data_IF_673132093460
#
_entry.id   IF_673132093460
#
_cell.length_a   1.000
_cell.length_b   1.000
_cell.length_c   1.000
_cell.angle_alpha   90.00
_cell.angle_beta   90.00
_cell.angle_gamma   90.00
#
_symmetry.space_group_name_H-M   'P 1'
#
loop_
_entity.id
_entity.type
_entity.pdbx_description
1 polymer ?
#
# COMPACT_ATOMS: atom_id res chain seq x y z
N UNK A 1 22.99 5.90 -20.68
CA UNK A 1 22.65 6.45 -18.80
C UNK A 1 22.05 5.08 -17.95
N UNK A 2 22.80 4.59 -16.89
CA UNK A 2 21.99 3.95 -16.03
C UNK A 2 20.77 5.02 -15.48
N UNK A 3 19.71 4.07 -15.66
CA UNK A 3 18.59 4.33 -14.81
C UNK A 3 18.27 5.02 -14.05
N UNK A 4 17.92 6.13 -13.36
CA UNK A 4 18.06 6.12 -11.79
C UNK A 4 16.55 5.41 -10.75
N UNK A 5 15.78 4.93 -11.52
CA UNK A 5 14.55 4.30 -10.93
C UNK A 5 13.98 2.88 -11.70
N UNK A 6 13.72 1.73 -11.53
CA UNK A 6 13.58 0.59 -11.72
C UNK A 6 11.71 1.02 -12.29
N UNK A 7 11.32 0.26 -13.30
CA UNK A 7 9.58 0.63 -13.78
C UNK A 7 9.12 -0.49 -13.40
N UNK A 8 8.45 -1.45 -12.31
CA UNK A 8 7.51 -2.28 -12.87
C UNK A 8 6.29 -2.26 -13.32
N UNK A 9 5.19 -2.29 -14.39
CA UNK A 9 4.32 -2.20 -14.80
C UNK A 9 3.32 -3.55 -14.70
N UNK A 10 2.21 -2.99 -13.96
CA UNK A 10 0.91 -3.77 -13.30
C UNK A 10 -0.33 -3.91 -15.02
N UNK A 11 -0.61 -4.96 -15.43
CA UNK A 11 -1.52 -5.46 -16.41
C UNK A 11 -2.57 -4.18 -16.33
N UNK A 12 -3.06 -4.25 -15.08
CA UNK A 12 -4.65 -3.37 -14.80
C UNK A 12 -6.14 -4.21 -14.46
N UNK A 13 -5.09 -5.76 -14.36
CA UNK A 13 -6.53 -6.98 -14.78
C UNK A 13 -7.16 -6.69 -13.60
N UNK A 14 -6.55 -6.81 -12.52
CA UNK A 14 -7.62 -6.40 -11.29
C UNK A 14 -8.07 -4.84 -11.31
N UNK A 15 -7.89 -4.09 -11.42
CA UNK A 15 -9.24 -2.78 -11.96
C UNK A 15 -9.67 -2.89 -13.09
N UNK A 16 -9.63 -3.44 -14.09
CA UNK A 16 -10.68 -3.66 -14.96
C UNK A 16 -11.61 -4.57 -14.84
N UNK A 17 -11.56 -5.78 -13.89
CA UNK A 17 -12.56 -6.83 -13.24
C UNK A 17 -13.27 -5.77 -12.59
N UNK A 18 -12.62 -5.27 -11.28
CA UNK A 18 -13.31 -4.40 -11.05
C UNK A 18 -14.46 -3.95 -11.53
N UNK A 19 -14.57 -3.21 -12.78
CA UNK A 19 -15.12 -1.74 -13.61
C UNK A 19 -15.86 -2.88 -14.40
N UNK A 20 -15.69 -4.64 -14.28
CA UNK A 20 -16.40 -5.14 -15.82
C UNK A 20 -15.74 -4.51 -16.90
N UNK A 21 -14.36 -3.96 -17.22
CA UNK A 21 -14.28 -3.54 -18.25
C UNK A 21 -13.51 -5.10 -18.56
N UNK A 22 -13.27 -5.40 -20.22
CA UNK A 22 -11.95 -6.44 -20.57
C UNK A 22 -10.88 -5.75 -20.95
N UNK A 23 -9.94 -5.83 -20.75
CA UNK A 23 -8.37 -5.59 -21.68
C UNK A 23 -8.19 -6.86 -22.78
N UNK A 24 -7.93 -6.05 -23.99
CA UNK A 24 -7.38 -6.63 -25.07
C UNK A 24 -6.01 -7.23 -24.84
N UNK A 25 -5.65 -8.45 -24.91
CA UNK A 25 -4.19 -8.86 -24.82
C UNK A 25 -3.06 -8.69 -25.75
N UNK A 26 -3.53 -8.50 -26.86
CA UNK A 26 -3.13 -7.91 -28.26
C UNK A 26 -2.52 -6.39 -28.20
N UNK A 27 -3.17 -5.44 -27.35
CA UNK A 27 -3.63 -4.34 -27.26
C UNK A 27 -2.69 -3.80 -26.16
N UNK A 28 -2.39 -4.49 -24.95
CA UNK A 28 -1.73 -4.96 -23.41
C UNK A 28 0.20 -5.13 -24.37
N UNK A 29 -0.14 -6.14 -24.91
CA UNK A 29 1.16 -6.69 -25.92
C UNK A 29 1.92 -5.43 -26.44
N UNK A 30 1.07 -4.68 -27.33
CA UNK A 30 1.58 -3.34 -28.65
C UNK A 30 2.16 -2.18 -26.98
N UNK A 31 1.15 -2.46 -26.14
CA UNK A 31 1.56 -0.99 -24.85
C UNK A 31 3.09 -1.51 -24.63
N UNK A 32 3.06 -2.41 -24.04
CA UNK A 32 4.52 -3.41 -23.39
C UNK A 32 5.03 -2.74 -24.50
N UNK A 33 5.33 -2.86 -25.58
CA UNK A 33 6.30 -3.07 -26.94
C UNK A 33 6.47 -1.88 -27.45
N UNK A 34 5.62 -0.73 -27.29
CA UNK A 34 5.90 0.47 -28.02
C UNK A 34 6.46 0.97 -26.65
N UNK A 35 6.39 1.14 -25.46
CA UNK A 35 7.29 1.52 -24.15
C UNK A 35 8.20 0.78 -23.36
N UNK A 36 9.12 -0.05 -24.19
CA UNK A 36 9.71 -1.26 -23.72
C UNK A 36 10.94 -0.70 -22.88
N UNK A 37 11.36 0.37 -23.54
CA UNK A 37 12.98 1.08 -23.32
C UNK A 37 12.34 1.94 -21.86
N UNK A 38 11.42 1.99 -21.48
CA UNK A 38 10.84 2.47 -20.25
C UNK A 38 10.85 1.91 -19.28
N UNK A 39 10.26 0.46 -19.45
CA UNK A 39 9.49 -0.53 -18.51
C UNK A 39 10.90 -1.70 -17.81
N UNK A 40 11.26 -1.86 -17.16
CA UNK A 40 11.89 -2.68 -16.43
C UNK A 40 11.78 -4.12 -15.91
N UNK A 41 10.09 -4.24 -15.48
CA UNK A 41 9.67 -5.31 -15.37
C UNK A 41 8.11 -5.30 -15.57
N UNK A 42 7.25 -6.29 -16.74
CA UNK A 42 6.05 -6.25 -16.62
C UNK A 42 5.02 -7.34 -16.28
N UNK A 43 3.98 -7.34 -15.96
CA UNK A 43 3.40 -8.26 -15.13
C UNK A 43 2.76 -9.00 -16.73
N UNK A 44 2.26 -10.47 -16.24
CA UNK A 44 1.34 -10.29 -17.73
C UNK A 44 -0.20 -10.08 -17.50
N UNK A 45 -1.35 -10.09 -18.25
CA UNK A 45 -2.23 -9.98 -18.28
C UNK A 45 -3.25 -11.27 -17.19
N UNK A 46 -2.80 -11.37 -16.44
CA UNK A 46 -3.84 -12.16 -15.43
C UNK A 46 -5.06 -12.17 -15.50
N UNK A 47 -6.61 -13.19 -15.07
CA UNK A 47 -7.34 -13.27 -15.25
C UNK A 47 -7.75 -13.94 -14.12
N UNK A 48 -8.24 -12.92 -13.41
CA UNK A 48 -9.02 -13.03 -11.74
C UNK A 48 -9.76 -14.24 -11.20
N UNK A 49 -9.03 -15.02 -10.47
CA UNK A 49 -9.59 -16.36 -10.21
C UNK A 49 -9.50 -17.76 -11.42
N UNK A 50 -8.99 -17.05 -12.51
CA UNK A 50 -8.78 -18.60 -13.20
C UNK A 50 -7.51 -18.65 -13.86
N UNK A 51 -6.85 -19.66 -12.92
CA UNK A 51 -5.47 -19.69 -13.44
C UNK A 51 -4.79 -20.46 -14.47
N UNK A 52 -6.11 -21.49 -15.20
CA UNK A 52 -5.64 -22.08 -16.69
C UNK A 52 -5.71 -20.63 -17.95
N UNK A 53 -6.70 -19.89 -17.73
CA UNK A 53 -6.56 -18.36 -18.79
C UNK A 53 -5.65 -17.45 -18.31
N UNK A 54 -5.19 -17.26 -17.04
CA UNK A 54 -4.02 -16.77 -16.73
C UNK A 54 -2.42 -17.24 -17.04
N UNK A 55 -2.44 -18.75 -17.09
CA UNK A 55 -1.04 -19.37 -17.57
C UNK A 55 -1.14 -19.46 -19.30
N UNK A 56 -2.19 -19.04 -20.13
CA UNK A 56 -2.38 -18.97 -21.26
C UNK A 56 -2.23 -17.77 -22.12
N UNK A 57 -2.94 -16.86 -20.92
CA UNK A 57 -2.47 -15.49 -21.49
C UNK A 57 -0.83 -15.26 -21.41
N UNK A 58 -0.40 -15.87 -20.19
CA UNK A 58 1.44 -15.91 -19.83
C UNK A 58 2.29 -16.68 -21.43
N UNK A 59 1.49 -17.44 -21.26
CA UNK A 59 2.41 -18.31 -22.84
C UNK A 59 2.11 -17.99 -23.74
N UNK A 60 1.06 -17.21 -24.26
CA UNK A 60 0.76 -16.49 -25.73
C UNK A 60 1.48 -15.30 -25.77
N UNK A 61 1.70 -14.57 -24.61
CA UNK A 61 2.65 -13.11 -24.21
C UNK A 61 4.23 -13.82 -24.90
N UNK A 62 4.54 -14.98 -23.95
CA UNK A 62 5.57 -15.17 -24.54
C UNK A 62 6.32 -15.70 -25.86
N UNK A 63 5.12 -16.81 -26.33
CA UNK A 63 5.00 -16.80 -28.34
C UNK A 63 5.00 -15.56 -29.17
N UNK A 64 4.96 -14.32 -28.61
CA UNK A 64 4.96 -13.15 -29.58
C UNK A 64 6.28 -12.48 -28.78
N UNK A 65 7.48 -12.92 -28.04
CA UNK A 65 8.48 -12.37 -27.82
C UNK A 65 8.85 -11.58 -26.71
N UNK A 66 7.41 -11.77 -25.39
CA UNK A 66 7.86 -11.19 -24.41
C UNK A 66 7.89 -12.22 -23.24
N UNK A 67 8.33 -11.27 -22.43
CA UNK A 67 8.82 -12.42 -20.97
C UNK A 67 8.28 -11.97 -19.31
N UNK A 68 7.24 -11.40 -19.70
CA UNK A 68 6.37 -11.11 -18.53
C UNK A 68 6.76 -11.92 -17.36
N UNK A 69 6.56 -11.35 -15.65
CA UNK A 69 6.37 -11.69 -14.70
C UNK A 69 4.94 -12.26 -14.63
N UNK A 70 4.98 -13.68 -14.64
CA UNK A 70 3.54 -14.22 -14.38
C UNK A 70 3.05 -14.25 -12.68
N UNK A 71 1.86 -14.13 -12.58
CA UNK A 71 1.21 -13.84 -11.69
C UNK A 71 0.13 -15.15 -11.30
N UNK A 72 0.86 -15.93 -9.84
CA UNK A 72 0.04 -16.77 -9.56
C UNK A 72 -1.15 -16.48 -8.70
N UNK A 73 -2.62 -16.74 -8.79
CA UNK A 73 -3.83 -16.44 -7.82
C UNK A 73 -3.81 -17.36 -6.74
N UNK A 74 -3.55 -17.20 -5.35
CA UNK A 74 -3.62 -18.57 -4.46
C UNK A 74 -4.96 -19.17 -4.15
N UNK A 75 -6.14 -18.37 -4.65
CA UNK A 75 -7.12 -18.50 -4.67
C UNK A 75 -7.68 -20.09 -5.71
N UNK A 76 -6.63 -20.32 -7.29
CA UNK A 76 -6.39 -20.64 -7.93
C UNK A 76 -5.69 -22.24 -7.33
N UNK A 77 -5.85 -23.40 -8.18
CA UNK A 77 -5.25 -24.59 -8.16
C UNK A 77 -3.66 -24.23 -8.37
N UNK A 78 -2.87 -24.83 -7.36
CA UNK A 78 -1.73 -25.22 -7.14
C UNK A 78 -0.73 -25.85 -8.38
N UNK A 79 -1.35 -26.55 -8.92
CA UNK A 79 -0.62 -26.96 -10.54
C UNK A 79 -0.25 -25.68 -11.13
N UNK A 80 -0.70 -24.76 -11.58
CA UNK A 80 -0.20 -23.37 -11.98
C UNK A 80 1.41 -22.73 -11.54
N UNK A 81 1.01 -22.77 -10.16
CA UNK A 81 2.36 -22.12 -9.53
C UNK A 81 3.70 -23.33 -9.51
N UNK A 82 3.34 -24.59 -9.50
CA UNK A 82 4.24 -25.51 -10.44
C UNK A 82 4.78 -25.18 -11.84
N UNK A 83 3.72 -24.88 -12.73
CA UNK A 83 4.26 -24.79 -13.96
C UNK A 83 5.03 -23.61 -13.91
N UNK A 84 4.73 -22.36 -13.52
CA UNK A 84 5.46 -21.01 -13.49
C UNK A 84 6.92 -21.60 -12.77
N UNK A 85 6.94 -21.79 -11.81
CA UNK A 85 8.01 -22.37 -10.91
C UNK A 85 9.12 -23.27 -12.17
N UNK A 86 8.30 -24.09 -12.92
CA UNK A 86 9.30 -24.66 -13.73
C UNK A 86 10.26 -24.02 -14.54
N UNK A 87 9.29 -22.25 -15.21
CA UNK A 87 10.04 -21.74 -16.39
C UNK A 87 10.31 -20.50 -15.78
N UNK A 88 10.15 -20.32 -14.37
CA UNK A 88 10.69 -18.47 -14.69
C UNK A 88 11.34 -18.29 -13.23
N UNK A 89 12.45 -17.41 -12.36
CA UNK A 89 12.96 -16.92 -11.91
C UNK A 89 12.17 -16.05 -10.77
N UNK A 90 11.44 -15.39 -11.33
CA UNK A 90 10.86 -14.18 -10.61
C UNK A 90 9.10 -14.59 -10.90
N UNK A 91 8.09 -14.71 -9.92
CA UNK A 91 6.46 -14.51 -9.97
C UNK A 91 6.22 -13.87 -8.82
N UNK A 92 4.83 -13.59 -9.13
CA UNK A 92 3.79 -12.51 -8.58
C UNK A 92 3.09 -13.66 -7.78
N UNK A 93 2.65 -13.24 -6.60
CA UNK A 93 1.44 -13.83 -5.77
C UNK A 93 0.48 -12.68 -5.60
N UNK A 94 -0.63 -13.01 -6.25
CA UNK A 94 -1.87 -12.04 -6.38
C UNK A 94 -3.33 -13.10 -5.86
N UNK A 95 -4.41 -12.38 -6.40
CA UNK A 95 -5.65 -13.18 -5.93
C UNK A 95 -6.19 -13.39 -4.37
N UNK A 96 -5.38 -11.58 -3.39
CA UNK A 96 -5.47 -12.25 -1.99
C UNK A 96 -6.65 -10.76 -1.39
N UNK A 97 -6.90 -10.09 -2.45
CA UNK A 97 -7.47 -8.70 -2.22
C UNK A 97 -8.33 -9.03 -0.67
N UNK A 98 -9.64 -9.68 -0.96
CA UNK A 98 -10.61 -9.79 -0.13
C UNK A 98 -10.69 -10.87 0.97
N UNK A 99 -8.90 -11.46 0.78
CA UNK A 99 -9.05 -12.70 2.00
C UNK A 99 -8.33 -11.90 3.19
N UNK A 100 -9.70 -12.62 4.30
CA UNK A 100 -8.84 -12.23 5.57
C UNK A 100 -7.62 -12.51 6.15
N UNK A 101 -6.97 -11.94 7.11
CA UNK A 101 -5.53 -11.90 7.51
C UNK A 101 -5.18 -13.53 8.06
N UNK A 102 -6.71 -14.48 8.45
CA UNK A 102 -6.14 -15.61 8.85
C UNK A 102 -5.95 -16.40 7.59
N UNK A 103 -6.97 -16.42 6.50
CA UNK A 103 -6.58 -16.93 4.95
C UNK A 103 -5.18 -16.70 4.75
N UNK A 104 -4.50 -15.27 4.34
CA UNK A 104 -3.28 -14.93 4.27
C UNK A 104 -2.36 -15.55 4.78
N UNK A 105 -2.20 -15.55 6.04
CA UNK A 105 -1.32 -16.27 6.95
C UNK A 105 -1.27 -18.01 6.54
N UNK A 106 -2.43 -18.62 6.37
CA UNK A 106 -2.52 -19.83 6.44
C UNK A 106 -1.88 -20.20 5.26
N UNK A 107 -2.64 -19.46 3.69
CA UNK A 107 -2.07 -19.66 2.17
C UNK A 107 -0.68 -19.97 2.33
N UNK A 108 -0.07 -18.21 2.51
CA UNK A 108 1.20 -18.11 2.53
C UNK A 108 2.45 -19.20 3.26
N UNK A 109 1.78 -19.60 4.23
CA UNK A 109 2.67 -20.32 5.30
C UNK A 109 2.91 -21.70 4.28
N UNK A 110 1.74 -22.11 3.84
CA UNK A 110 1.85 -23.71 3.20
C UNK A 110 2.65 -23.11 1.35
N UNK A 111 1.95 -22.18 1.00
CA UNK A 111 3.12 -21.76 0.06
C UNK A 111 4.65 -22.08 0.07
N UNK A 112 5.32 -21.04 0.94
CA UNK A 112 6.91 -20.71 1.58
C UNK A 112 7.39 -21.71 1.90
N UNK A 113 6.45 -22.27 2.75
CA UNK A 113 6.86 -24.14 3.77
C UNK A 113 6.93 -25.15 2.36
N UNK A 114 6.42 -25.29 1.01
CA UNK A 114 6.03 -26.61 0.31
C UNK A 114 6.44 -25.94 -1.18
N UNK A 115 6.57 -24.70 -1.57
CA UNK A 115 7.20 -24.63 -3.35
C UNK A 115 7.64 -23.22 -3.14
N UNK A 116 8.17 -22.64 -2.30
CA UNK A 116 9.43 -21.43 -2.40
C UNK A 116 10.38 -21.45 -1.64
N UNK A 117 10.31 -22.46 -0.86
CA UNK A 117 11.57 -22.80 -0.10
C UNK A 117 12.66 -23.51 -0.32
N UNK A 118 14.32 -23.65 -0.21
CA UNK A 118 14.83 -25.05 -0.13
C UNK A 118 14.40 -25.49 1.32
N UNK A 119 15.57 -27.27 1.65
CA UNK A 119 15.54 -27.51 2.97
C UNK A 119 16.13 -26.40 4.00
N UNK A 120 16.73 -25.32 3.91
CA UNK A 120 16.96 -24.54 4.73
C UNK A 120 16.37 -23.31 5.11
N UNK A 121 15.19 -22.93 4.10
CA UNK A 121 13.83 -22.11 3.95
C UNK A 121 14.46 -21.12 3.46
N UNK A 122 15.48 -21.11 2.42
CA UNK A 122 16.02 -20.02 1.49
C UNK A 122 15.50 -19.67 0.47
N UNK A 123 14.55 -18.77 0.11
CA UNK A 123 13.75 -18.42 -1.67
C UNK A 123 14.49 -19.07 -2.70
N UNK A 124 13.89 -19.86 -3.39
CA UNK A 124 14.34 -20.51 -4.30
C UNK A 124 13.93 -19.61 -5.58
N UNK A 125 13.17 -18.36 -5.71
CA UNK A 125 12.60 -17.84 -6.66
C UNK A 125 12.36 -16.41 -6.02
N UNK A 126 12.69 -15.21 -6.68
CA UNK A 126 12.15 -14.32 -6.41
C UNK A 126 10.57 -14.17 -6.26
N UNK A 127 9.62 -13.69 -5.58
CA UNK A 127 8.60 -13.70 -5.48
C UNK A 127 8.16 -12.30 -5.05
N UNK A 128 7.60 -11.90 -5.86
CA UNK A 128 6.71 -10.62 -5.60
C UNK A 128 4.95 -10.48 -5.02
N UNK A 129 4.69 -10.02 -3.94
CA UNK A 129 3.41 -9.99 -3.42
C UNK A 129 2.59 -8.63 -3.47
N UNK A 130 1.64 -9.15 -4.65
CA UNK A 130 0.66 -7.87 -5.38
C UNK A 130 0.09 -7.23 -4.30
N UNK A 131 -0.13 -5.62 -4.28
CA UNK A 131 -1.19 -4.69 -3.37
C UNK A 131 -0.85 -5.43 -1.73
N UNK A 132 -0.25 -5.70 -1.55
CA UNK A 132 0.18 -6.19 -0.09
C UNK A 132 1.28 -5.46 0.80
N UNK A 133 0.93 -4.89 1.68
CA UNK A 133 1.69 -4.18 2.63
C UNK A 133 1.73 -4.31 3.83
N UNK A 134 0.86 -5.12 4.51
CA UNK A 134 0.75 -5.76 5.78
C UNK A 134 2.07 -5.89 6.52
N UNK A 135 2.29 -4.94 7.63
CA UNK A 135 3.69 -4.93 8.18
C UNK A 135 4.08 -6.76 8.70
N UNK A 136 2.85 -7.24 9.29
CA UNK A 136 2.91 -8.56 9.73
C UNK A 136 3.33 -9.68 8.69
N UNK A 137 2.59 -9.20 7.32
CA UNK A 137 2.80 -10.09 6.54
C UNK A 137 4.39 -10.01 5.65
N UNK A 138 4.55 -8.86 5.60
CA UNK A 138 6.34 -8.74 4.68
C UNK A 138 7.11 -8.93 5.70
N UNK A 139 7.12 -8.75 7.26
CA UNK A 139 7.93 -8.85 8.33
C UNK A 139 8.23 -10.66 8.90
N UNK A 140 7.06 -11.54 8.70
CA UNK A 140 6.74 -12.78 7.87
C UNK A 140 7.76 -13.44 6.97
N UNK A 141 7.32 -13.11 6.01
CA UNK A 141 7.98 -14.14 4.80
C UNK A 141 9.16 -13.47 3.74
N UNK A 142 9.75 -14.17 3.12
CA UNK A 142 10.95 -13.82 2.66
C UNK A 142 10.46 -13.14 1.03
N UNK A 143 9.71 -12.26 1.25
CA UNK A 143 9.43 -11.47 -0.41
C UNK A 143 11.09 -10.95 -1.04
N UNK A 144 10.93 -11.06 -2.65
CA UNK A 144 11.77 -10.42 -3.20
C UNK A 144 11.09 -8.69 -3.15
N UNK A 145 9.93 -8.71 -3.07
CA UNK A 145 9.59 -7.21 -3.32
C UNK A 145 8.16 -7.40 -2.87
N UNK A 146 7.35 -5.95 -2.56
CA UNK A 146 5.72 -5.80 -2.53
C UNK A 146 5.52 -4.76 -2.91
N UNK A 147 4.22 -4.31 -3.69
CA UNK A 147 3.51 -3.16 -3.55
C UNK A 147 2.40 -2.82 -3.19
N UNK A 148 1.50 -1.73 -2.82
CA UNK A 148 0.51 -1.19 -2.17
C UNK A 148 0.64 0.21 -2.60
N UNK A 149 -0.68 0.47 -2.56
CA UNK A 149 -1.26 1.89 -2.43
C UNK A 149 -1.84 2.58 -1.36
N UNK A 150 -1.42 1.72 -0.15
CA UNK A 150 -2.25 1.75 1.17
C UNK A 150 -1.26 3.27 2.06
N UNK A 151 -0.23 3.23 1.52
CA UNK A 151 0.57 4.20 2.26
C UNK A 151 0.56 5.46 1.52
N UNK A 152 0.14 5.79 0.63
CA UNK A 152 -0.61 7.14 -0.30
C UNK A 152 -2.03 7.34 0.50
N UNK A 153 -2.76 6.33 0.54
CA UNK A 153 -3.86 6.63 0.78
C UNK A 153 -3.91 6.77 2.17
N UNK A 154 -3.13 6.29 2.82
CA UNK A 154 -2.89 6.58 4.73
C UNK A 154 -2.52 8.01 4.94
N UNK A 155 -1.91 8.53 3.98
CA UNK A 155 -1.27 9.90 3.74
C UNK A 155 -2.55 11.16 3.62
N UNK A 156 -2.97 10.51 2.38
CA UNK A 156 -4.40 11.31 2.16
C UNK A 156 -5.73 11.09 2.83
N UNK A 157 -5.92 10.08 4.03
CA UNK A 157 -6.81 9.82 4.99
C UNK A 157 -6.25 10.78 6.48
N UNK A 158 -4.82 11.45 6.17
CA UNK A 158 -4.63 12.01 7.30
C UNK A 158 -3.22 11.72 8.24
N UNK A 159 -2.74 10.50 7.77
CA UNK A 159 -2.04 9.44 9.07
C UNK A 159 -0.84 9.85 8.42
N UNK A 160 0.11 9.47 9.49
CA UNK A 160 1.89 9.10 8.87
C UNK A 160 1.98 7.66 9.92
N UNK A 161 2.78 6.91 9.49
CA UNK A 161 3.29 5.75 9.78
C UNK A 161 4.54 6.08 11.09
N UNK A 162 4.49 5.56 12.03
CA UNK A 162 5.34 6.03 13.14
C UNK A 162 6.34 4.40 13.34
N UNK A 163 7.49 4.74 13.38
CA UNK A 163 8.07 2.80 14.03
C UNK A 163 8.00 3.54 15.34
N UNK A 164 7.97 1.98 16.23
CA UNK A 164 8.16 2.67 17.66
C UNK A 164 9.93 2.65 18.03
N UNK A 165 10.12 3.57 19.16
CA UNK A 165 11.53 3.76 20.01
C UNK A 165 11.93 3.10 21.06
N UNK A 166 12.97 1.81 20.75
CA UNK A 166 13.07 1.00 22.01
C UNK A 166 14.69 1.10 22.30
N UNK A 167 15.45 1.19 23.18
CA UNK A 167 16.84 1.26 23.54
C UNK A 167 17.79 1.81 22.07
N UNK A 168 17.28 3.21 22.35
CA UNK A 168 18.00 4.41 21.58
C UNK A 168 18.24 4.07 20.09
N UNK A 169 16.80 3.17 19.69
CA UNK A 169 17.10 3.41 18.32
C UNK A 169 15.60 2.89 17.49
N UNK A 170 14.88 3.57 16.42
CA UNK A 170 13.90 3.11 15.80
C UNK A 170 13.51 1.45 15.36
N UNK A 171 12.43 1.15 15.58
CA UNK A 171 12.15 -0.11 15.71
C UNK A 171 10.85 -0.46 14.74
N UNK A 172 11.13 -1.07 13.87
CA UNK A 172 10.79 -1.47 12.30
C UNK A 172 9.61 -2.73 12.24
N UNK A 173 9.00 -2.99 13.64
CA UNK A 173 8.05 -4.14 13.66
C UNK A 173 6.56 -4.08 13.58
N UNK A 174 6.00 -5.13 13.75
CA UNK A 174 4.14 -5.28 13.67
C UNK A 174 3.73 -3.70 14.79
N UNK A 175 4.27 -3.61 15.43
CA UNK A 175 4.00 -3.10 16.26
C UNK A 175 4.13 -1.22 16.24
N UNK A 176 3.97 -0.91 14.63
CA UNK A 176 3.94 0.22 14.02
C UNK A 176 3.10 1.06 14.92
N UNK A 177 2.56 2.83 14.68
CA UNK A 177 2.20 3.47 14.89
C UNK A 177 1.51 4.37 13.86
N UNK A 178 0.11 3.97 13.32
CA UNK A 178 -0.76 4.82 12.24
C UNK A 178 -1.33 5.93 13.82
N UNK A 179 -0.68 7.28 13.55
CA UNK A 179 -0.89 8.09 13.97
C UNK A 179 -1.13 9.36 13.18
N UNK A 180 -2.84 9.63 13.25
CA UNK A 180 -3.56 10.81 12.56
C UNK A 180 -2.70 12.03 13.01
N UNK A 181 -2.39 12.72 11.64
CA UNK A 181 -1.71 13.97 12.25
C UNK A 181 -2.56 15.51 11.54
N UNK A 182 -3.85 14.61 10.89
CA UNK A 182 -4.45 16.16 10.14
C UNK A 182 -5.01 16.76 11.12
N UNK A 183 -5.08 18.59 10.47
CA UNK A 183 -5.70 19.44 11.08
C UNK A 183 -7.17 19.41 11.41
N UNK A 184 -7.44 18.16 9.75
CA UNK A 184 -8.63 18.26 9.51
C UNK A 184 -9.97 17.28 10.19
N UNK A 185 -9.95 17.14 11.26
CA UNK A 185 -10.49 15.96 11.97
C UNK A 185 -11.69 15.37 11.50
N UNK A 186 -11.88 14.31 11.41
CA UNK A 186 -13.16 13.65 10.91
C UNK A 186 -14.19 12.99 12.45
N UNK A 187 -15.11 12.56 12.24
CA UNK A 187 -15.98 11.60 13.33
C UNK A 187 -14.82 10.20 13.59
N UNK A 188 -14.64 10.66 15.15
CA UNK A 188 -13.43 9.57 15.96
C UNK A 188 -11.93 9.97 15.75
N UNK A 189 -11.70 10.76 15.11
CA UNK A 189 -10.32 11.48 15.33
C UNK A 189 -10.21 11.38 16.77
N UNK A 190 -11.06 11.58 17.67
CA UNK A 190 -10.48 12.70 19.00
C UNK A 190 -10.27 11.15 19.93
N UNK A 191 -10.78 9.95 19.01
CA UNK A 191 -10.29 8.39 20.43
C UNK A 191 -9.33 8.25 20.88
N UNK A 192 -8.49 8.02 22.03
CA UNK A 192 -7.55 7.68 22.82
C UNK A 192 -6.27 6.99 21.39
N UNK A 193 -5.22 7.34 21.41
CA UNK A 193 -4.14 6.67 20.59
C UNK A 193 -4.70 7.02 19.23
N UNK A 194 -5.16 7.45 18.79
CA UNK A 194 -5.55 7.58 17.17
C UNK A 194 -5.23 9.05 16.50
N UNK A 195 -5.24 10.63 17.14
CA UNK A 195 -4.79 11.96 17.06
C UNK A 195 -3.75 11.79 17.80
N UNK A 196 -2.87 12.32 17.40
CA UNK A 196 -1.52 12.94 17.44
C UNK A 196 -1.87 13.76 19.16
N UNK A 197 -2.86 14.54 19.50
CA UNK A 197 -3.42 15.43 20.63
C UNK A 197 -3.98 14.40 21.50
N UNK A 198 -4.21 13.00 21.07
CA UNK A 198 -4.66 11.94 22.25
C UNK A 198 -4.11 11.23 22.80
N UNK A 199 -2.14 11.40 22.06
CA UNK A 199 -1.22 10.32 22.96
C UNK A 199 -1.02 11.03 24.07
N UNK A 200 -0.38 10.27 25.14
CA UNK A 200 0.32 11.11 26.21
C UNK A 200 1.42 12.23 26.13
N UNK A 201 1.92 13.06 26.58
CA UNK A 201 2.79 13.56 26.15
C UNK A 201 4.17 13.27 25.50
N UNK A 202 4.95 11.96 26.78
CA UNK A 202 6.20 11.09 26.30
C UNK A 202 6.06 10.72 24.68
N UNK A 203 4.42 10.18 24.60
CA UNK A 203 4.34 9.42 23.01
C UNK A 203 4.78 10.64 21.77
N UNK A 204 3.71 11.77 22.36
CA UNK A 204 3.71 12.75 21.45
C UNK A 204 4.90 13.41 21.30
N UNK A 205 6.04 13.48 22.27
CA UNK A 205 6.95 14.10 22.04
C UNK A 205 8.27 12.68 20.98
N UNK A 206 7.90 11.72 21.34
CA UNK A 206 8.38 10.72 20.27
C UNK A 206 7.84 10.59 18.75
N UNK A 207 6.78 11.34 18.62
CA UNK A 207 6.42 11.31 17.47
C UNK A 207 6.59 12.08 16.74
N UNK A 208 6.77 13.55 17.50
CA UNK A 208 7.40 14.74 16.94
C UNK A 208 9.24 14.58 16.85
N UNK A 209 9.76 13.92 17.69
CA UNK A 209 10.81 13.80 17.53
C UNK A 209 11.34 12.55 15.98
N UNK A 210 10.18 11.94 15.63
CA UNK A 210 10.34 10.99 14.41
C UNK A 210 10.29 11.92 13.16
N UNK A 211 9.06 12.83 13.13
CA UNK A 211 8.90 13.67 12.18
C UNK A 211 10.36 14.93 11.64
N UNK A 212 10.61 15.34 13.31
CA UNK A 212 11.58 16.06 13.11
C UNK A 212 12.75 15.89 12.32
N UNK A 213 13.16 14.37 12.68
CA UNK A 213 14.22 13.89 12.81
C UNK A 213 14.42 13.36 10.91
N UNK A 214 13.61 13.52 10.31
CA UNK A 214 13.18 13.41 9.03
C UNK A 214 13.00 14.71 8.36
N UNK A 215 13.13 15.83 8.80
CA UNK A 215 13.46 16.43 8.07
C UNK A 215 12.18 17.66 8.21
N UNK A 216 11.08 16.82 8.46
CA UNK A 216 9.80 17.32 8.22
C UNK A 216 9.56 18.54 9.52
N UNK A 217 8.49 19.38 9.68
CA UNK A 217 8.04 20.22 10.77
C UNK A 217 6.60 19.48 10.89
N UNK A 218 5.34 19.86 11.61
CA UNK A 218 4.20 19.22 12.72
C UNK A 218 3.40 20.68 11.35
N UNK A 219 3.40 21.43 11.37
CA UNK A 219 2.62 22.41 10.58
C UNK A 219 1.48 23.17 11.71
N UNK A 220 1.13 24.50 11.24
CA UNK A 220 0.22 25.10 11.86
C UNK A 220 -0.65 25.58 11.12
N UNK A 221 -1.61 25.28 11.60
CA UNK A 221 -3.19 26.42 11.02
C UNK A 221 -4.60 26.52 12.22
N UNK A 222 -4.92 27.87 11.55
CA UNK A 222 -6.41 28.20 11.91
C UNK A 222 -7.52 28.21 11.07
N UNK A 223 -8.41 27.81 12.01
CA UNK A 223 -9.79 27.72 11.22
C UNK A 223 -10.56 28.67 11.61
N UNK A 224 -11.82 29.45 10.62
CA UNK A 224 -12.33 30.55 10.60
C UNK A 224 -13.57 30.08 10.30
N UNK A 225 -14.89 30.35 10.63
CA UNK A 225 -16.29 30.26 9.88
C UNK A 225 -16.29 31.71 8.99
N UNK A 226 -16.81 31.36 7.77
CA UNK A 226 -17.10 32.54 6.69
C UNK A 226 -18.59 32.61 6.66
N UNK A 227 -18.43 33.55 5.86
CA UNK A 227 -19.65 33.43 5.00
C UNK A 227 -20.07 32.81 3.18
N UNK A 228 -21.06 32.73 2.70
CA UNK A 228 -20.69 31.71 1.13
C UNK A 228 -20.17 32.72 0.12
N UNK A 229 -20.29 34.18 0.82
CA UNK A 229 -19.98 35.10 -0.79
C UNK A 229 -18.51 35.53 -0.28
N UNK A 230 -17.48 34.53 0.57
CA UNK A 230 -15.96 35.08 0.72
C UNK A 230 -15.10 34.38 0.11
N UNK A 231 -14.34 35.28 -0.34
CA UNK A 231 -13.20 34.62 -1.12
C UNK A 231 -11.80 34.20 -0.56
N UNK A 232 -11.67 33.07 -0.93
CA UNK A 232 -10.46 32.67 -0.04
C UNK A 232 -9.27 33.59 -0.47
N UNK A 233 -8.57 34.60 0.57
CA UNK A 233 -7.16 35.05 0.52
C UNK A 233 -5.94 34.35 -0.10
N UNK A 234 -4.97 34.69 -0.33
CA UNK A 234 -3.51 34.28 -0.44
C UNK A 234 -3.46 33.37 0.82
N UNK A 235 -2.96 32.02 0.93
CA UNK A 235 -2.51 30.78 1.92
C UNK A 235 -3.93 30.57 2.35
N UNK A 236 -5.05 30.78 2.21
CA UNK A 236 -6.37 30.36 2.87
C UNK A 236 -6.75 28.66 1.79
N UNK A 237 -7.40 27.95 2.43
CA UNK A 237 -8.55 26.83 1.69
C UNK A 237 -9.37 26.56 2.84
N UNK A 238 -10.35 25.79 1.79
CA UNK A 238 -11.79 25.48 2.68
C UNK A 238 -11.27 24.07 3.39
N UNK A 239 -11.84 23.98 4.53
CA UNK A 239 -11.51 22.99 5.03
C UNK A 239 -12.85 22.21 4.71
N UNK A 240 -13.99 21.87 3.99
CA UNK A 240 -14.95 21.71 3.62
C UNK A 240 -15.02 20.89 2.31
N UNK A 241 -16.13 19.96 2.06
CA UNK A 241 -16.17 19.35 1.05
C UNK A 241 -16.39 19.99 0.23
N UNK A 242 -17.23 21.20 0.00
CA UNK A 242 -16.84 22.00 -1.34
C UNK A 242 -16.00 22.16 -2.00
N UNK A 243 -14.43 21.93 -1.92
CA UNK A 243 -14.00 21.76 -2.57
C UNK A 243 -13.92 20.73 -3.68
N UNK A 244 -14.65 20.92 -4.59
CA UNK A 244 -14.47 19.96 -5.95
C UNK A 244 -15.44 20.96 -6.99
N UNK A 245 -14.48 22.41 -7.52
CA UNK A 245 -14.90 23.03 -8.46
C UNK A 245 -14.52 21.91 -9.71
N UNK A 246 -15.28 20.58 -9.86
CA UNK A 246 -15.14 19.77 -10.60
C UNK A 246 -16.81 19.26 -10.62
N UNK A 247 -17.59 19.15 -11.57
CA UNK A 247 -18.46 17.35 -11.59
C UNK A 247 -17.99 15.89 -11.18
N UNK A 248 -18.32 16.42 -10.10
CA UNK A 248 -18.49 14.53 -9.55
C UNK A 248 -19.55 13.75 -9.49
N UNK A 249 -19.84 13.19 -10.25
CA UNK A 249 -21.00 12.10 -10.20
C UNK A 249 -21.23 11.66 -8.88
N UNK A 250 -22.23 12.14 -8.52
CA UNK A 250 -22.73 11.07 -7.61
C UNK A 250 -23.61 10.16 -7.73
N UNK A 251 -22.40 9.04 -7.22
CA UNK A 251 -23.64 7.44 -6.87
C UNK A 251 -24.22 7.60 -6.56
N UNK A 252 -25.78 7.58 -6.81
CA UNK A 252 -26.83 6.94 -5.83
C UNK A 252 -26.83 5.78 -5.26
N UNK A 253 -27.49 5.34 -3.82
CA UNK A 253 -27.99 4.42 -3.42
C UNK A 253 -26.71 3.71 -2.58
N UNK A 254 -26.82 4.26 -1.29
CA UNK A 254 -28.01 3.35 -0.10
C UNK A 254 -28.69 4.29 0.89
N UNK A 255 -29.61 4.25 1.51
CA UNK A 255 -30.13 4.99 2.18
C UNK A 255 -29.70 3.95 3.51
N UNK A 256 -29.67 5.24 4.47
CA UNK A 256 -29.29 5.53 6.14
C UNK A 256 -28.71 6.54 6.79
N UNK A 257 -29.85 7.24 7.53
CA UNK A 257 -29.19 8.30 7.83
C UNK A 257 -28.11 8.80 8.58
N UNK A 258 -27.73 9.75 8.07
CA UNK A 258 -26.46 10.94 8.63
C UNK A 258 -26.77 11.56 9.90
N UNK A 259 -26.71 11.14 11.29
CA UNK A 259 -26.96 12.01 12.39
C UNK A 259 -25.71 12.88 12.42
N UNK A 260 -26.19 13.80 12.33
CA UNK A 260 -25.68 15.71 12.30
C UNK A 260 -24.39 15.61 12.69
N UNK A 261 -23.38 16.26 11.59
CA UNK A 261 -22.22 16.17 11.63
C UNK A 261 -21.76 17.29 10.97
N UNK A 262 -21.46 18.75 11.65
CA UNK A 262 -21.29 19.90 10.78
C UNK A 262 -21.42 20.16 8.64
N UNK A 263 -22.36 20.31 8.49
CA UNK A 263 -22.45 21.34 7.03
C UNK A 263 -20.98 21.78 6.85
N UNK A 264 -19.59 21.63 6.23
CA UNK A 264 -18.77 21.85 5.68
C UNK A 264 -18.76 22.63 5.06
N UNK A 265 -19.91 23.99 5.19
CA UNK A 265 -20.10 25.03 4.41
C UNK A 265 -19.52 26.10 4.91
N UNK A 266 -18.41 26.97 4.50
CA UNK A 266 -17.83 27.75 4.83
C UNK A 266 -16.79 28.17 6.16
N UNK A 267 -15.49 26.78 6.03
CA UNK A 267 -15.02 26.69 7.07
C UNK A 267 -13.81 26.84 6.75
N UNK A 268 -12.83 28.06 6.91
CA UNK A 268 -11.63 28.60 6.07
C UNK A 268 -10.52 28.15 7.22
N UNK A 269 -9.30 27.52 5.99
CA UNK A 269 -8.21 27.01 7.11
C UNK A 269 -7.16 27.62 6.52
N UNK A 270 -6.44 28.78 7.50
CA UNK A 270 -5.50 29.42 7.35
C UNK A 270 -4.03 29.20 7.44
N UNK A 271 -3.28 28.08 6.38
CA UNK A 271 -1.77 27.60 7.20
C UNK A 271 -1.03 28.57 7.45
N UNK A 272 -0.69 28.66 8.82
CA UNK A 272 0.47 29.57 9.20
C UNK A 272 1.95 29.54 9.20
N UNK A 273 2.20 27.62 9.06
CA UNK A 273 3.39 27.08 8.82
C UNK A 273 2.69 25.83 8.21
N UNK A 274 3.08 25.90 6.88
CA UNK A 274 3.19 24.07 5.79
C UNK A 274 3.90 23.16 6.91
N UNK A 275 3.31 21.82 6.70
CA UNK A 275 4.08 20.58 7.58
C UNK A 275 2.83 19.80 7.35
N UNK A 276 3.22 18.62 8.27
CA UNK A 276 2.75 17.17 7.98
C UNK A 276 1.08 17.29 8.37
N UNK A 277 1.01 18.22 9.26
CA UNK A 277 -0.89 18.42 10.08
C UNK A 277 -1.83 19.02 9.20
N UNK A 278 -1.17 19.85 8.10
CA UNK A 278 -1.84 20.40 6.76
C UNK A 278 -1.60 19.79 5.38
N UNK A 279 -0.73 19.66 4.99
CA UNK A 279 -0.13 19.23 3.76
C UNK A 279 -0.14 17.28 3.67
N UNK A 280 -1.24 16.75 2.98
CA UNK A 280 -1.40 15.39 2.49
C UNK A 280 0.07 14.54 1.88
N UNK A 281 0.79 15.75 0.69
CA UNK A 281 2.37 15.63 0.36
C UNK A 281 3.32 15.40 0.99
N UNK A 282 3.39 16.11 2.11
CA UNK A 282 4.50 15.88 3.09
C UNK A 282 3.95 14.40 3.77
N UNK A 283 2.69 13.98 3.96
CA UNK A 283 2.38 12.73 4.63
C UNK A 283 2.99 11.62 3.56
N UNK A 284 2.56 11.89 2.74
CA UNK A 284 2.90 10.54 1.40
C UNK A 284 4.34 10.31 1.53
N UNK A 285 5.26 11.72 1.61
CA UNK A 285 6.45 11.64 1.52
C UNK A 285 6.94 10.50 2.66
N UNK A 286 6.56 11.34 3.98
CA UNK A 286 6.91 10.61 4.84
C UNK A 286 6.45 9.17 5.55
N UNK A 287 5.32 8.92 4.57
CA UNK A 287 5.12 7.94 4.63
C UNK A 287 6.43 6.85 3.79
N UNK A 288 6.11 7.23 2.69
CA UNK A 288 7.42 6.47 1.70
C UNK A 288 8.73 6.25 2.43
N UNK A 289 9.27 7.39 3.22
CA UNK A 289 10.69 7.46 4.11
C UNK A 289 10.64 6.16 4.91
N UNK A 290 9.36 6.24 5.63
CA UNK A 290 9.08 4.86 6.41
C UNK A 290 9.48 3.65 5.64
N UNK A 291 8.78 2.72 4.34
CA UNK A 291 8.92 2.43 3.89
C UNK A 291 10.70 1.46 3.01
N UNK A 292 10.98 2.91 2.57
CA UNK A 292 12.75 3.59 2.62
C UNK A 292 13.27 2.75 3.79
N UNK A 293 13.47 2.97 5.35
CA UNK A 293 13.26 2.61 6.40
C UNK A 293 13.26 1.43 6.72
N UNK A 294 12.13 0.87 6.83
CA UNK A 294 11.81 -0.35 6.66
C UNK A 294 12.50 -1.72 6.08
N UNK A 295 12.51 -1.05 5.12
CA UNK A 295 13.13 -1.88 3.67
C UNK A 295 14.72 -2.42 4.20
N UNK A 296 15.51 -0.47 4.55
CA UNK A 296 16.92 -1.26 5.10
C UNK A 296 16.92 -1.87 6.55
N UNK A 297 16.03 -1.72 7.69
CA UNK A 297 15.75 -2.55 9.07
C UNK A 297 15.77 -4.30 8.54
N UNK A 298 14.98 -4.64 7.25
CA UNK A 298 15.11 -5.99 7.34
C UNK A 298 15.81 -6.59 6.65
N UNK A 299 16.24 -8.09 6.86
CA UNK A 299 17.37 -8.64 6.18
C UNK A 299 17.43 -8.47 5.22
N UNK A 300 18.96 -8.61 4.61
CA UNK A 300 19.04 -8.55 3.01
C UNK A 300 18.32 -9.83 2.47
N UNK A 301 18.25 -9.89 1.18
CA UNK A 301 17.36 -10.79 0.28
C UNK A 301 18.50 -11.62 -0.53
N UNK A 302 18.40 -12.92 -0.08
CA UNK A 302 17.35 -13.38 0.19
C UNK A 302 17.67 -14.05 2.25
N UNK A 303 16.51 -14.35 2.63
CA UNK A 303 16.89 -14.73 3.97
C UNK A 303 16.17 -15.88 4.51
N UNK A 304 16.00 -16.38 5.00
CA UNK A 304 15.52 -17.73 5.51
C UNK A 304 14.00 -17.76 6.46
N UNK A 305 12.97 -18.12 6.06
CA UNK A 305 11.39 -18.55 6.13
C UNK A 305 11.82 -19.44 6.88
N UNK A 306 11.44 -18.61 8.50
CA UNK A 306 10.78 -19.03 9.75
C UNK A 306 10.45 -20.20 10.03
N UNK A 307 9.49 -21.25 9.55
CA UNK A 307 8.09 -21.51 10.01
C UNK A 307 7.83 -21.64 11.61
N UNK A 308 6.94 -21.05 12.03
CA UNK A 308 6.61 -21.07 13.33
C UNK A 308 5.89 -22.06 13.83
N UNK A 309 6.64 -23.10 14.94
CA UNK A 309 6.06 -23.93 14.94
C UNK A 309 4.62 -23.53 15.97
N UNK A 310 3.74 -24.66 15.43
CA UNK A 310 2.66 -24.18 16.59
C UNK A 310 2.98 -24.72 18.09
N UNK A 311 2.68 -23.58 18.65
CA UNK A 311 2.91 -23.74 20.22
C UNK A 311 2.51 -24.90 20.65
N UNK A 312 3.63 -26.08 21.22
CA UNK A 312 2.99 -27.37 20.93
C UNK A 312 1.95 -27.45 22.20
N UNK A 313 0.72 -28.19 22.28
CA UNK A 313 0.32 -28.47 23.79
C UNK A 313 1.67 -29.59 24.51
N UNK A 314 2.34 -29.12 25.22
CA UNK A 314 2.94 -30.13 26.32
C UNK A 314 1.51 -30.76 26.88
N UNK A 315 1.36 -32.10 26.20
CA UNK A 315 1.24 -33.27 27.23
C UNK A 315 1.98 -33.37 28.12
#
# INVERSE_FOLDING_TARGET
MKKKVCLMLDSGAYSAWKKGIKINIDEYIKFVEDNREYIDVYINLDVIDNGQASFDNWKYMRSCGLNPVPVYHASTDVKYLIKYLKEVDYIGIGGIATWTRKQRLQSFDRLWSTYLVDFFGIPTHKVHAMGMTSLQLMLRYPWYSVDSTSWVLTGRYGSILVPRYRKGKYVYDENTWKVLVSTRLTPGSLAEGKHISTYSEMERERILDYIHSKGYCFGESEFRKEGPDYKLKKGERWAGKNEADGERLSRPERGGLVTRGWTKNYIVEIVIEEGISNDYKLRDEMNIIYFLDLEKFLPEWPWAFKRKTPKGFFV
#
